data_IF_549769482208
#
_entry.id   IF_549769482208
#
_cell.length_a   1.000
_cell.length_b   1.000
_cell.length_c   1.000
_cell.angle_alpha   90.00
_cell.angle_beta   90.00
_cell.angle_gamma   90.00
#
_symmetry.space_group_name_H-M   'P 1'
#
loop_
_entity.id
_entity.type
_entity.pdbx_description
1 polymer ?
#
# COMPACT_ATOMS: atom_id res chain seq x y z
N UNK A 1 -8.21 -20.50 -24.48
CA UNK A 1 -9.05 -20.71 -23.49
C UNK A 1 -7.77 -21.21 -22.41
N UNK A 2 -7.45 -20.34 -21.48
CA UNK A 2 -6.76 -20.74 -20.43
C UNK A 2 -7.57 -21.69 -19.46
N UNK A 3 -7.42 -23.00 -19.02
CA UNK A 3 -8.28 -23.55 -17.66
C UNK A 3 -7.62 -23.37 -16.44
N UNK A 4 -7.82 -22.42 -16.01
CA UNK A 4 -7.75 -22.30 -14.38
C UNK A 4 -8.46 -23.51 -13.94
N UNK A 5 -7.07 -24.07 -13.96
CA UNK A 5 -7.22 -26.02 -12.75
C UNK A 5 -7.39 -24.82 -11.81
N UNK A 6 -8.62 -24.65 -11.24
CA UNK A 6 -8.84 -24.72 -9.64
C UNK A 6 -8.35 -25.86 -9.07
N UNK A 7 -7.20 -26.06 -8.07
CA UNK A 7 -6.48 -26.59 -7.18
C UNK A 7 -7.49 -26.33 -5.73
N UNK A 8 -8.53 -27.64 -5.41
CA UNK A 8 -9.17 -27.22 -3.82
C UNK A 8 -7.96 -28.00 -3.28
N UNK A 9 -7.27 -27.02 -2.63
CA UNK A 9 -6.49 -26.83 -1.46
C UNK A 9 -7.54 -26.74 -0.31
N UNK A 10 -7.57 -27.71 0.83
CA UNK A 10 -8.70 -27.52 1.78
C UNK A 10 -8.20 -26.41 2.48
N UNK A 11 -9.37 -25.72 2.32
CA UNK A 11 -9.74 -24.48 2.76
C UNK A 11 -9.28 -23.78 4.33
N UNK A 12 -8.59 -24.75 4.76
CA UNK A 12 -8.75 -24.78 6.78
C UNK A 12 -7.53 -23.88 7.25
N UNK A 13 -6.49 -23.73 6.71
CA UNK A 13 -4.77 -23.53 7.09
C UNK A 13 -4.53 -21.97 6.41
N UNK A 14 -4.47 -21.59 4.93
CA UNK A 14 -3.94 -20.66 4.20
C UNK A 14 -4.87 -19.81 3.64
N UNK A 15 -4.22 -18.55 3.73
CA UNK A 15 -4.56 -17.20 2.96
C UNK A 15 -4.77 -17.08 1.85
N UNK A 16 -4.97 -16.08 1.03
CA UNK A 16 -4.49 -16.16 -0.35
C UNK A 16 -4.42 -14.42 0.01
N UNK A 17 -3.22 -14.79 -1.31
CA UNK A 17 -2.82 -13.06 -1.29
C UNK A 17 -3.29 -13.09 -3.18
N UNK A 18 -3.78 -12.25 -3.16
CA UNK A 18 -4.08 -11.65 -5.32
C UNK A 18 -2.52 -10.74 -5.48
N UNK A 19 -1.57 -11.13 -6.13
CA UNK A 19 -0.49 -10.30 -6.47
C UNK A 19 -0.89 -9.45 -7.59
N UNK A 20 -1.30 -8.15 -8.05
CA UNK A 20 -1.51 -7.53 -9.30
C UNK A 20 -1.31 -5.96 -8.71
N UNK A 21 -0.59 -5.63 -9.80
CA UNK A 21 -0.12 -4.04 -9.68
C UNK A 21 -1.30 -3.05 -9.83
N UNK A 22 -2.44 -3.56 -10.56
CA UNK A 22 -3.57 -2.88 -10.36
C UNK A 22 -4.65 -2.74 -9.10
N UNK A 23 -4.77 -2.44 -8.44
CA UNK A 23 -5.74 -2.07 -7.04
C UNK A 23 -7.11 -2.68 -7.26
N UNK A 24 -7.81 -2.02 -8.02
CA UNK A 24 -8.64 -2.04 -9.25
C UNK A 24 -9.25 -3.96 -9.54
N UNK A 25 -8.43 -4.21 -10.24
CA UNK A 25 -8.32 -5.71 -11.07
C UNK A 25 -8.21 -6.76 -9.31
N UNK A 26 -7.95 -6.58 -8.48
CA UNK A 26 -7.16 -6.89 -7.94
C UNK A 26 -8.06 -6.92 -6.84
N UNK A 27 -8.55 -5.55 -6.26
CA UNK A 27 -10.11 -5.62 -5.47
C UNK A 27 -11.20 -6.73 -6.34
N UNK A 28 -11.57 -6.60 -7.52
CA UNK A 28 -12.56 -7.03 -8.16
C UNK A 28 -11.93 -8.39 -8.69
N UNK A 29 -11.18 -9.21 -8.20
CA UNK A 29 -10.64 -10.70 -8.33
C UNK A 29 -11.03 -10.82 -6.69
N UNK A 30 -10.92 -10.25 -5.29
CA UNK A 30 -11.57 -10.42 -3.94
C UNK A 30 -12.99 -10.44 -3.98
N UNK A 31 -13.62 -9.67 -4.47
CA UNK A 31 -15.27 -9.33 -4.71
C UNK A 31 -15.71 -10.51 -5.39
N UNK A 32 -15.25 -11.09 -6.79
CA UNK A 32 -15.89 -12.55 -7.37
C UNK A 32 -15.28 -13.59 -6.66
N UNK A 33 -14.63 -13.53 -5.94
CA UNK A 33 -14.20 -14.53 -4.66
C UNK A 33 -15.38 -14.98 -3.78
N UNK A 34 -15.61 -13.66 -3.06
CA UNK A 34 -16.64 -13.55 -2.16
C UNK A 34 -17.87 -14.08 -2.59
N UNK A 35 -18.24 -13.15 -3.55
CA UNK A 35 -19.93 -13.79 -4.40
C UNK A 35 -20.03 -15.43 -4.82
N UNK A 36 -18.81 -16.45 -4.82
CA UNK A 36 -18.40 -17.78 -4.77
C UNK A 36 -18.78 -18.05 -3.97
N UNK A 37 -18.11 -17.76 -3.12
CA UNK A 37 -18.94 -18.07 -1.21
C UNK A 37 -19.76 -17.96 -0.98
N UNK A 38 -20.35 -16.81 -1.32
CA UNK A 38 -21.50 -16.28 -0.68
C UNK A 38 -22.95 -17.02 -1.59
N UNK A 39 -22.86 -17.71 -2.74
CA UNK A 39 -23.39 -18.29 -3.73
C UNK A 39 -23.67 -19.74 -2.87
N UNK A 40 -22.60 -20.17 -3.04
CA UNK A 40 -22.23 -21.47 -2.63
C UNK A 40 -22.64 -21.79 -0.88
N UNK A 41 -22.90 -20.68 -0.28
CA UNK A 41 -23.16 -21.00 0.97
C UNK A 41 -25.07 -20.27 1.20
N UNK A 42 -25.25 -19.99 0.23
CA UNK A 42 -26.82 -19.69 -0.07
C UNK A 42 -27.07 -18.41 1.02
N UNK A 43 -25.66 -17.57 0.90
CA UNK A 43 -26.20 -16.20 1.70
C UNK A 43 -26.07 -15.03 0.82
N UNK A 44 -26.89 -14.01 0.85
CA UNK A 44 -27.03 -12.63 0.39
C UNK A 44 -25.40 -11.91 0.57
N UNK A 45 -24.65 -11.65 -0.71
CA UNK A 45 -23.69 -11.12 -0.57
C UNK A 45 -24.06 -9.27 -0.24
N UNK A 46 -24.30 -8.90 0.47
CA UNK A 46 -24.49 -7.07 0.73
C UNK A 46 -23.35 -6.48 1.38
N UNK A 47 -22.60 -5.68 0.30
CA UNK A 47 -21.33 -4.57 1.15
C UNK A 47 -21.62 -3.50 1.37
N UNK A 48 -21.34 -3.26 2.66
CA UNK A 48 -21.94 -1.93 3.19
C UNK A 48 -20.37 -1.37 3.40
N UNK A 49 -20.54 0.16 3.24
CA UNK A 49 -19.51 0.78 4.20
C UNK A 49 -19.17 1.24 5.39
N UNK A 50 -18.33 1.06 6.66
CA UNK A 50 -18.67 1.43 7.68
C UNK A 50 -17.69 2.64 8.17
N UNK A 51 -17.46 3.00 9.00
CA UNK A 51 -16.10 3.46 9.89
C UNK A 51 -15.81 3.32 10.97
N UNK A 52 -14.63 2.62 11.24
CA UNK A 52 -13.83 2.05 11.89
C UNK A 52 -13.32 2.88 13.14
N UNK A 53 -13.40 2.88 14.12
CA UNK A 53 -12.94 4.16 15.44
C UNK A 53 -11.99 3.33 15.84
N UNK A 54 -10.65 3.48 16.16
CA UNK A 54 -9.75 3.27 17.30
C UNK A 54 -10.37 3.68 18.93
N UNK A 55 -10.30 2.49 19.66
CA UNK A 55 -10.85 3.04 21.05
C UNK A 55 -9.59 4.12 21.73
N UNK A 56 -10.21 5.07 22.66
CA UNK A 56 -9.70 6.07 23.22
C UNK A 56 -8.64 5.58 24.58
N UNK A 57 -8.74 4.18 24.78
CA UNK A 57 -7.60 3.94 25.64
C UNK A 57 -5.91 3.25 24.67
N UNK A 58 -6.25 3.00 23.43
CA UNK A 58 -4.70 3.30 22.85
C UNK A 58 -3.81 4.25 22.39
N UNK A 59 -4.72 5.54 23.09
CA UNK A 59 -4.07 6.74 22.34
C UNK A 59 -3.31 8.05 23.46
N UNK A 60 -2.72 7.48 24.79
CA UNK A 60 -2.07 8.05 26.01
C UNK A 60 -0.60 8.58 25.70
N UNK A 61 -0.38 8.21 24.36
CA UNK A 61 1.28 8.03 23.84
C UNK A 61 1.64 8.92 23.42
N UNK A 62 0.72 9.68 22.07
CA UNK A 62 0.61 10.47 21.59
C UNK A 62 -0.56 11.16 21.00
N UNK A 63 -0.56 11.98 21.46
CA UNK A 63 -1.22 13.06 21.44
C UNK A 63 -1.03 13.99 20.53
N UNK A 64 -0.67 13.95 19.32
CA UNK A 64 -0.47 15.02 18.49
C UNK A 64 -1.35 15.04 16.91
N UNK A 65 -2.33 14.25 16.81
CA UNK A 65 -3.39 14.02 15.50
C UNK A 65 -5.00 14.09 15.78
N UNK A 66 -5.26 14.99 16.97
CA UNK A 66 -6.83 14.81 17.15
C UNK A 66 -7.47 15.08 15.79
N UNK A 67 -7.02 15.59 14.53
CA UNK A 67 -7.68 15.94 13.39
C UNK A 67 -8.46 14.73 12.65
N UNK A 68 -7.27 13.64 12.68
CA UNK A 68 -7.39 11.85 12.12
C UNK A 68 -8.61 11.71 13.12
N UNK A 69 -8.39 11.63 14.45
CA UNK A 69 -9.27 10.73 15.49
C UNK A 69 -11.01 11.40 15.02
N UNK A 70 -11.26 12.35 14.18
CA UNK A 70 -13.14 12.56 13.67
C UNK A 70 -13.28 11.79 13.05
N UNK A 71 -12.29 11.16 11.91
CA UNK A 71 -13.00 10.37 10.56
C UNK A 71 -12.96 8.85 10.10
N UNK A 72 -12.47 8.31 11.07
CA UNK A 72 -12.13 7.18 11.54
C UNK A 72 -11.39 6.38 9.89
N UNK A 73 -10.91 5.27 10.31
CA UNK A 73 -10.97 4.75 8.83
C UNK A 73 -12.18 3.65 8.08
N UNK A 74 -12.14 3.97 6.63
CA UNK A 74 -13.23 3.41 6.58
C UNK A 74 -13.15 2.35 5.83
N UNK A 75 -13.90 1.30 6.16
CA UNK A 75 -14.06 -0.32 5.40
C UNK A 75 -15.26 -0.86 5.14
N UNK A 76 -14.81 -1.98 4.43
CA UNK A 76 -16.45 -2.72 3.63
C UNK A 76 -16.57 -3.90 4.46
N UNK A 77 -17.86 -4.26 4.65
CA UNK A 77 -18.17 -5.59 5.72
C UNK A 77 -19.39 -5.80 4.88
N UNK A 78 -19.57 -7.15 5.11
CA UNK A 78 -20.80 -7.83 4.91
C UNK A 78 -20.78 -9.13 6.02
N UNK A 79 -21.82 -9.83 5.32
CA UNK A 79 -21.94 -11.03 7.05
C UNK A 79 -20.73 -12.05 6.31
N UNK A 80 -20.35 -11.74 5.26
CA UNK A 80 -18.93 -12.81 4.92
C UNK A 80 -17.50 -12.37 5.81
N UNK A 81 -17.52 -10.92 5.50
CA UNK A 81 -16.03 -10.01 5.49
C UNK A 81 -16.11 -9.16 6.25
N UNK A 82 -15.09 -8.47 6.73
CA UNK A 82 -14.58 -7.01 6.80
C UNK A 82 -13.38 -6.66 6.18
N UNK A 83 -13.43 -5.89 5.15
CA UNK A 83 -12.17 -5.25 4.28
C UNK A 83 -11.70 -3.96 4.27
N UNK A 84 -10.40 -4.09 4.77
CA UNK A 84 -9.33 -2.32 4.78
C UNK A 84 -8.68 -2.43 4.28
N UNK A 85 -8.28 -0.87 3.76
CA UNK A 85 -7.02 -0.82 2.53
C UNK A 85 -6.27 -0.18 3.16
N UNK A 86 -5.29 -1.02 3.29
CA UNK A 86 -3.91 -0.49 4.31
C UNK A 86 -3.04 1.18 4.05
N UNK A 87 -3.44 1.57 2.46
CA UNK A 87 -3.21 2.55 2.19
C UNK A 87 -4.07 3.67 2.72
N UNK A 88 -4.73 3.50 3.40
CA UNK A 88 -5.49 4.39 4.50
C UNK A 88 -5.22 4.68 5.48
N UNK A 89 -4.59 3.26 5.85
CA UNK A 89 -3.98 3.35 7.79
C UNK A 89 -3.32 4.87 7.93
N UNK A 90 -2.67 5.01 6.65
CA UNK A 90 -1.12 5.55 7.13
C UNK A 90 -0.34 5.40 7.56
N UNK A 91 0.41 6.22 8.46
CA UNK A 91 1.15 5.58 9.58
C UNK A 91 0.99 5.24 11.20
N UNK A 92 -0.15 5.10 10.72
CA UNK A 92 -0.87 4.67 12.19
C UNK A 92 -1.39 2.88 12.04
N UNK A 93 -1.40 2.21 10.99
CA UNK A 93 -1.67 1.03 10.73
C UNK A 93 -1.46 -0.01 11.75
N UNK A 94 -0.37 0.17 12.24
CA UNK A 94 -0.14 -1.27 13.49
C UNK A 94 -1.41 -0.91 14.82
N UNK A 95 -1.99 0.74 14.97
CA UNK A 95 -2.65 0.99 15.89
C UNK A 95 -3.91 -0.01 15.20
N UNK A 96 -4.40 0.88 13.62
CA UNK A 96 -5.63 -0.01 13.32
C UNK A 96 -5.44 -1.64 13.17
N UNK A 97 -4.38 -2.23 12.83
CA UNK A 97 -4.25 -3.86 12.43
C UNK A 97 -4.51 -3.81 14.27
N UNK A 98 -3.71 -3.31 14.75
CA UNK A 98 -4.23 -4.49 16.37
C UNK A 98 -5.39 -4.19 16.98
N UNK A 99 -6.59 -3.14 16.53
CA UNK A 99 -7.80 -2.87 17.02
C UNK A 99 -8.25 -3.76 16.52
N UNK A 100 -8.29 -3.81 14.74
CA UNK A 100 -8.80 -5.17 14.06
C UNK A 100 -8.38 -6.42 14.53
N UNK A 101 -7.81 -7.00 14.84
CA UNK A 101 -6.96 -8.15 15.40
C UNK A 101 -8.21 -8.52 16.84
N UNK A 102 -7.54 -7.83 17.77
CA UNK A 102 -8.17 -7.62 19.08
C UNK A 102 -9.54 -7.83 19.21
N UNK A 103 -10.18 -7.04 18.22
CA UNK A 103 -11.87 -7.17 17.93
C UNK A 103 -12.41 -8.65 17.33
N UNK A 104 -11.43 -8.93 16.19
CA UNK A 104 -11.51 -10.05 15.59
C UNK A 104 -11.54 -11.31 16.86
N UNK A 105 -10.49 -11.31 17.87
CA UNK A 105 -10.04 -12.22 18.69
C UNK A 105 -11.79 -12.48 20.08
N UNK A 106 -11.64 -10.80 20.22
CA UNK A 106 -13.14 -10.88 21.18
C UNK A 106 -14.41 -11.23 20.71
N UNK A 107 -14.74 -11.78 18.73
CA UNK A 107 -16.07 -12.08 18.44
C UNK A 107 -16.29 -13.21 18.07
N UNK A 108 -15.04 -13.85 18.56
CA UNK A 108 -14.38 -15.37 17.38
C UNK A 108 -15.76 -16.36 17.99
N UNK A 109 -16.36 -15.66 19.74
CA UNK A 109 -17.18 -16.71 19.99
C UNK A 109 -18.21 -16.73 19.77
N UNK A 110 -18.63 -16.03 19.16
CA UNK A 110 -20.24 -15.17 18.97
C UNK A 110 -20.61 -15.16 17.72
N UNK A 111 -19.92 -15.59 16.49
CA UNK A 111 -20.23 -16.08 15.15
C UNK A 111 -20.16 -17.09 14.47
N UNK A 112 -21.11 -17.88 14.67
CA UNK A 112 -20.94 -19.02 13.72
C UNK A 112 -21.18 -18.84 12.08
N UNK A 113 -19.63 -19.13 11.73
CA UNK A 113 -19.15 -19.56 10.76
C UNK A 113 -17.73 -18.42 10.35
N UNK A 114 -16.93 -19.13 8.96
CA UNK A 114 -15.68 -18.74 9.33
C UNK A 114 -15.77 -16.86 8.44
N UNK A 115 -15.64 -16.49 9.40
CA UNK A 115 -15.40 -14.65 8.68
C UNK A 115 -13.57 -14.18 8.24
N UNK A 116 -13.70 -13.94 6.96
CA UNK A 116 -12.98 -13.19 6.39
C UNK A 116 -12.40 -11.90 6.51
N UNK A 117 -10.89 -11.94 6.58
CA UNK A 117 -10.04 -10.47 6.81
C UNK A 117 -9.78 -10.16 5.67
N UNK A 118 -9.82 -9.15 4.74
CA UNK A 118 -9.49 -8.36 3.50
C UNK A 118 -8.53 -7.54 3.96
N UNK A 119 -6.84 -7.32 3.79
CA UNK A 119 -5.92 -6.62 3.41
C UNK A 119 -6.24 -6.29 2.07
N UNK A 120 -6.31 -4.97 1.45
CA UNK A 120 -5.67 -4.37 0.57
C UNK A 120 -4.79 -3.67 0.43
N UNK A 121 -3.70 -3.85 -0.30
CA UNK A 121 -2.43 -3.14 -0.54
C UNK A 121 -1.58 -3.45 0.80
N UNK A 122 -1.85 -5.02 1.28
CA UNK A 122 -0.74 -5.06 2.46
C UNK A 122 0.93 -5.38 2.17
N UNK A 123 1.18 -4.95 1.25
CA UNK A 123 2.50 -4.61 0.95
C UNK A 123 2.90 -3.38 1.44
N UNK A 124 1.76 -2.57 1.44
CA UNK A 124 2.16 -1.29 2.42
C UNK A 124 2.06 -1.17 3.94
N UNK A 125 1.86 -2.75 4.28
CA UNK A 125 2.35 -3.07 6.16
C UNK A 125 3.51 -2.58 6.60
N UNK A 126 3.61 -2.22 8.12
CA UNK A 126 4.35 -2.19 8.32
C UNK A 126 5.26 -3.24 9.09
N UNK A 127 6.44 -3.19 9.10
CA UNK A 127 7.13 -4.33 10.01
C UNK A 127 5.94 -4.85 11.29
N UNK A 128 5.59 -4.17 12.00
CA UNK A 128 5.20 -4.33 13.43
C UNK A 128 3.91 -4.99 13.29
N UNK A 129 2.56 -4.15 11.94
CA UNK A 129 2.03 -4.74 11.96
C UNK A 129 1.85 -6.15 11.21
N UNK A 130 2.97 -6.95 10.43
CA UNK A 130 2.99 -7.82 9.46
C UNK A 130 3.29 -9.03 10.66
N UNK A 131 3.72 -8.59 12.23
CA UNK A 131 4.17 -9.70 13.05
C UNK A 131 2.87 -9.53 13.82
N UNK A 132 1.90 -8.41 13.66
CA UNK A 132 0.54 -8.81 14.76
C UNK A 132 -0.61 -9.43 13.69
N UNK A 133 -0.49 -9.72 12.40
CA UNK A 133 -1.11 -10.65 11.57
C UNK A 133 -0.42 -11.99 11.53
N UNK A 134 0.94 -12.20 11.35
CA UNK A 134 1.46 -13.62 11.75
C UNK A 134 1.18 -14.18 13.07
N UNK A 135 1.29 -13.04 14.27
CA UNK A 135 0.43 -13.73 15.34
C UNK A 135 -0.90 -14.40 15.46
N UNK A 136 -1.55 -13.26 14.46
CA UNK A 136 -3.47 -13.46 14.30
C UNK A 136 -3.20 -15.19 13.81
N UNK A 137 -2.84 -15.49 12.55
CA UNK A 137 -2.52 -16.82 11.83
C UNK A 137 -2.38 -17.82 12.34
N UNK A 138 -0.99 -17.55 13.62
CA UNK A 138 0.02 -18.52 14.62
C UNK A 138 -1.68 -19.23 15.62
N UNK A 139 -2.15 -18.20 16.03
CA UNK A 139 -3.19 -18.16 17.34
C UNK A 139 -4.52 -18.76 16.71
N UNK A 140 -4.81 -18.88 15.69
CA UNK A 140 -5.80 -18.94 14.47
C UNK A 140 -5.85 -19.95 13.91
N UNK A 141 -4.75 -21.29 13.76
CA UNK A 141 -4.15 -22.02 13.04
C UNK A 141 -4.98 -23.24 13.75
N UNK A 142 -5.14 -23.09 14.77
CA UNK A 142 -5.97 -24.29 15.26
C UNK A 142 -7.55 -24.30 15.79
N UNK A 143 -8.06 -23.07 15.84
CA UNK A 143 -9.94 -22.57 15.48
C UNK A 143 -10.63 -22.72 14.59
N UNK A 144 -9.64 -22.20 13.33
CA UNK A 144 -10.33 -22.58 11.65
C UNK A 144 -11.59 -21.38 11.76
N UNK A 145 -11.43 -20.18 12.75
CA UNK A 145 -12.73 -19.46 12.53
C UNK A 145 -12.38 -18.27 11.95
N UNK A 146 -11.02 -17.99 11.18
CA UNK A 146 -11.06 -16.88 10.85
C UNK A 146 -9.74 -16.97 9.25
N UNK A 147 -9.93 -16.76 8.13
CA UNK A 147 -9.29 -16.54 6.95
C UNK A 147 -9.18 -15.12 6.62
N UNK A 148 -7.64 -14.68 6.67
CA UNK A 148 -6.84 -13.56 6.09
C UNK A 148 -6.77 -13.59 4.55
N UNK A 149 -6.99 -12.57 3.91
CA UNK A 149 -6.95 -12.17 2.20
C UNK A 149 -5.91 -10.64 2.44
N UNK A 150 -5.53 -11.02 1.36
CA UNK A 150 -4.53 -9.99 1.31
C UNK A 150 -4.31 -9.63 -0.21
N UNK A 151 -4.42 -7.92 -0.75
CA UNK A 151 -4.12 -8.00 -2.32
C UNK A 151 -2.74 -7.24 -2.15
N UNK A 152 -1.62 -7.72 -2.92
CA UNK A 152 -0.32 -7.10 -3.11
C UNK A 152 -0.04 -6.60 -4.17
N UNK A 153 1.58 -5.86 -4.55
CA UNK A 153 1.63 -5.31 -6.16
C UNK A 153 2.65 -5.96 -6.18
N UNK A 154 3.22 -6.29 -5.38
CA UNK A 154 4.51 -7.45 -5.73
C UNK A 154 4.63 -8.60 -5.20
N UNK A 155 4.98 -8.51 -3.87
CA UNK A 155 5.38 -10.27 -3.15
C UNK A 155 4.56 -9.79 -2.06
N UNK A 156 4.03 -11.16 -1.54
CA UNK A 156 3.55 -10.77 -0.02
C UNK A 156 4.52 -10.81 0.94
N UNK A 157 4.55 -9.77 2.13
CA UNK A 157 5.10 -9.31 3.36
C UNK A 157 6.56 -10.69 3.73
N UNK A 158 7.36 -11.08 3.73
CA UNK A 158 8.64 -12.07 3.34
C UNK A 158 7.88 -13.12 4.86
N UNK A 159 7.80 -12.31 6.14
CA UNK A 159 7.48 -13.28 6.85
C UNK A 159 5.78 -14.05 7.07
N UNK A 160 5.33 -13.86 5.81
CA UNK A 160 3.82 -14.03 5.84
C UNK A 160 4.00 -14.75 4.95
N UNK A 161 5.03 -14.80 3.69
CA UNK A 161 5.06 -15.60 2.86
C UNK A 161 4.51 -17.18 3.21
N UNK A 162 4.97 -18.24 3.89
CA UNK A 162 4.24 -19.57 4.45
C UNK A 162 2.80 -19.10 4.66
N UNK A 163 1.97 -18.64 4.58
CA UNK A 163 0.77 -18.38 5.33
C UNK A 163 -0.05 -18.28 4.29
N UNK A 164 0.34 -17.80 3.15
CA UNK A 164 -0.47 -17.38 1.80
C UNK A 164 -0.14 -18.52 0.72
N UNK A 165 -1.25 -18.44 0.24
CA UNK A 165 -1.12 -19.13 -1.23
C UNK A 165 -1.11 -17.42 -2.45
N UNK A 166 -0.17 -17.47 -2.85
CA UNK A 166 0.26 -16.21 -4.06
C UNK A 166 -0.58 -16.58 -5.32
N UNK A 167 -1.09 -15.40 -5.39
CA UNK A 167 -2.16 -15.91 -6.91
C UNK A 167 -1.89 -14.95 -7.59
N UNK A 168 -0.93 -14.66 -8.84
CA UNK A 168 -0.74 -14.10 -9.39
C UNK A 168 -1.52 -13.58 -10.60
N UNK A 169 -2.04 -12.25 -10.62
CA UNK A 169 -3.51 -11.86 -11.58
C UNK A 169 -2.53 -10.87 -13.07
N UNK A 170 -2.27 -11.76 -14.26
CA UNK A 170 -1.94 -10.92 -14.93
C UNK A 170 -2.49 -9.70 -15.84
N UNK A 171 -1.47 -9.10 -15.79
CA UNK A 171 -2.30 -7.63 -16.33
C UNK A 171 -2.03 -7.73 -17.84
N UNK A 172 -3.21 -7.24 -18.32
CA UNK A 172 -3.24 -7.31 -20.25
C UNK A 172 -2.74 -6.24 -20.97
N UNK A 173 -2.55 -5.05 -20.01
CA UNK A 173 -1.74 -3.61 -20.54
C UNK A 173 -0.67 -3.26 -19.52
N UNK A 174 0.31 -2.57 -19.58
CA UNK A 174 0.92 -1.72 -18.96
C UNK A 174 0.55 -0.65 -18.17
N UNK A 175 0.25 -0.78 -16.75
CA UNK A 175 -0.06 0.54 -16.25
C UNK A 175 0.42 1.73 -15.99
N UNK A 176 -0.38 2.58 -16.81
CA UNK A 176 0.19 4.18 -16.41
C UNK A 176 -0.64 3.97 -14.80
N UNK A 177 0.86 4.87 -14.11
CA UNK A 177 0.26 5.36 -12.65
C UNK A 177 -0.11 6.71 -12.58
N UNK A 178 -1.27 6.77 -11.81
CA UNK A 178 -1.63 8.24 -11.59
C UNK A 178 -0.68 9.63 -11.21
N UNK A 179 0.72 8.77 -10.73
CA UNK A 179 1.44 9.32 -10.36
C UNK A 179 2.37 10.45 -11.56
N UNK A 180 2.46 9.69 -12.69
CA UNK A 180 3.25 9.74 -13.42
C UNK A 180 3.37 11.14 -13.85
N UNK A 181 2.03 11.52 -14.72
CA UNK A 181 1.48 12.82 -15.11
C UNK A 181 2.15 14.03 -14.28
N UNK A 182 1.74 13.68 -12.57
CA UNK A 182 2.07 15.09 -11.45
C UNK A 182 3.60 15.21 -11.18
N UNK A 183 3.98 14.21 -11.67
CA UNK A 183 5.72 14.26 -11.29
C UNK A 183 6.44 14.71 -12.87
N UNK A 184 5.85 14.63 -13.83
CA UNK A 184 6.28 15.01 -15.07
C UNK A 184 6.19 16.43 -15.35
N UNK A 185 4.68 17.11 -14.53
CA UNK A 185 4.84 18.42 -14.42
C UNK A 185 5.39 19.27 -13.82
N UNK A 186 5.21 18.29 -12.45
CA UNK A 186 6.98 19.03 -11.17
C UNK A 186 7.88 19.07 -12.08
N UNK A 187 8.43 18.08 -12.95
CA UNK A 187 9.82 18.45 -13.48
C UNK A 187 9.75 19.45 -14.69
N UNK A 188 8.77 19.12 -15.82
CA UNK A 188 8.58 20.80 -16.45
C UNK A 188 8.43 21.97 -15.82
N UNK A 189 7.63 21.85 -14.51
CA UNK A 189 7.68 23.19 -14.11
C UNK A 189 8.97 24.26 -13.24
N UNK A 190 10.16 22.70 -12.70
CA UNK A 190 11.20 23.07 -12.27
C UNK A 190 12.06 23.54 -13.28
N UNK A 191 11.95 22.71 -14.60
CA UNK A 191 13.00 23.41 -15.48
C UNK A 191 12.91 25.04 -15.99
N UNK A 192 11.52 25.36 -15.91
CA UNK A 192 11.71 26.94 -15.96
C UNK A 192 12.27 27.87 -15.24
N UNK A 193 12.29 27.24 -13.86
CA UNK A 193 13.39 28.21 -12.42
C UNK A 193 14.31 28.65 -12.66
N UNK A 194 14.58 30.02 -12.63
CA UNK A 194 16.19 30.53 -13.18
C UNK A 194 16.41 30.62 -11.73
N UNK A 195 15.83 30.72 -10.72
CA UNK A 195 16.71 31.14 -9.75
C UNK A 195 15.83 29.75 -8.09
N UNK A 196 16.61 29.57 -7.46
CA UNK A 196 16.17 28.66 -6.08
C UNK A 196 15.72 30.14 -4.77
N UNK A 197 14.59 29.23 -4.43
CA UNK A 197 13.68 30.39 -3.49
C UNK A 197 13.47 29.54 -2.56
N UNK A 198 13.15 30.21 -1.24
CA UNK A 198 12.59 29.50 -0.28
C UNK A 198 10.98 28.65 -0.65
N UNK A 199 10.36 29.18 -1.15
CA UNK A 199 8.95 29.22 -1.96
C UNK A 199 9.24 27.47 -2.63
N UNK A 200 9.99 27.37 -3.27
CA UNK A 200 9.80 26.05 -4.18
C UNK A 200 10.07 24.93 -3.31
N UNK A 201 11.55 25.24 -2.28
CA UNK A 201 11.88 24.09 -0.96
C UNK A 201 10.38 24.04 -0.54
N UNK A 202 9.32 24.59 -0.33
CA UNK A 202 8.00 24.65 0.70
C UNK A 202 7.32 23.85 -0.16
N UNK A 203 7.55 24.14 -1.51
CA UNK A 203 6.04 22.90 -2.92
C UNK A 203 6.98 21.69 -2.47
N UNK A 204 8.42 20.90 -2.38
CA UNK A 204 8.42 20.18 -2.88
C UNK A 204 7.80 19.30 -1.88
N UNK A 205 8.42 19.93 -0.23
CA UNK A 205 8.01 19.41 0.88
C UNK A 205 6.56 18.88 1.20
N UNK A 206 5.69 20.09 0.25
CA UNK A 206 4.11 19.97 0.20
C UNK A 206 3.90 18.68 -0.52
N UNK A 207 4.56 18.42 -1.27
CA UNK A 207 4.24 17.57 -2.49
C UNK A 207 4.61 16.48 -1.95
N UNK A 208 5.93 15.82 -1.38
CA UNK A 208 6.49 14.89 -0.66
C UNK A 208 5.49 14.48 0.30
N UNK A 209 4.97 15.35 1.23
CA UNK A 209 3.79 14.79 2.36
C UNK A 209 2.66 14.70 1.64
N UNK A 210 2.24 14.51 0.54
CA UNK A 210 1.02 14.63 0.08
C UNK A 210 1.07 13.04 -0.73
N UNK A 211 2.47 12.59 -1.20
CA UNK A 211 3.19 11.43 -1.49
C UNK A 211 2.72 10.51 -0.34
N UNK A 212 3.50 10.87 0.63
CA UNK A 212 3.17 9.75 2.15
C UNK A 212 2.38 9.35 2.43
N UNK A 213 1.04 10.66 2.57
CA UNK A 213 -0.54 10.48 2.45
C UNK A 213 -1.14 9.58 2.36
N UNK A 214 -1.01 9.26 0.98
CA UNK A 214 -1.20 8.08 -0.09
C UNK A 214 -0.25 6.63 0.29
N UNK A 215 0.65 6.89 0.74
CA UNK A 215 1.15 5.84 1.11
C UNK A 215 2.19 5.09 0.42
N UNK A 216 3.03 6.26 -0.62
CA UNK A 216 3.52 5.61 -2.10
C UNK A 216 5.20 5.14 -1.37
N UNK A 217 5.41 4.16 -1.75
CA UNK A 217 6.58 3.75 -1.01
C UNK A 217 7.87 4.36 -1.30
N UNK A 218 8.92 4.46 -1.14
CA UNK A 218 10.18 4.44 -1.31
C UNK A 218 10.66 4.25 -2.59
N UNK A 219 10.40 3.30 -3.01
CA UNK A 219 11.05 1.86 -4.48
C UNK A 219 9.84 2.99 -5.37
N UNK A 220 8.55 2.71 -5.32
CA UNK A 220 7.52 3.53 -6.28
C UNK A 220 8.19 4.38 -6.88
N UNK A 221 8.66 5.75 -5.67
CA UNK A 221 9.05 6.77 -6.63
C UNK A 221 10.12 7.06 -7.24
N UNK A 222 11.36 6.35 -7.17
CA UNK A 222 12.46 5.82 -8.15
C UNK A 222 11.78 5.37 -9.24
N UNK A 223 10.65 4.37 -9.38
CA UNK A 223 10.65 3.78 -10.43
C UNK A 223 9.93 4.48 -11.28
N UNK A 224 8.90 5.19 -10.83
CA UNK A 224 8.44 6.39 -11.46
C UNK A 224 9.13 7.10 -12.39
N UNK A 225 10.40 7.99 -11.06
CA UNK A 225 11.12 8.97 -11.73
C UNK A 225 11.98 8.29 -13.04
N UNK A 226 12.40 6.86 -12.79
CA UNK A 226 13.41 6.00 -13.65
C UNK A 226 12.45 6.16 -15.38
N UNK A 227 11.02 5.32 -14.90
CA UNK A 227 10.33 5.84 -16.18
C UNK A 227 9.94 6.65 -16.84
N UNK A 228 9.29 7.78 -16.44
CA UNK A 228 9.45 9.50 -16.58
C UNK A 228 10.67 9.32 -17.29
N UNK A 229 11.58 9.59 -17.21
CA UNK A 229 12.71 9.90 -17.27
C UNK A 229 13.16 9.22 -18.97
N UNK A 230 12.80 7.84 -18.79
CA UNK A 230 13.36 6.99 -19.55
C UNK A 230 12.24 7.70 -21.04
N UNK A 231 10.87 7.26 -20.55
CA UNK A 231 10.01 7.56 -21.50
C UNK A 231 10.17 9.02 -22.76
N UNK A 232 10.47 10.30 -22.11
CA UNK A 232 10.60 11.61 -22.07
C UNK A 232 12.08 12.01 -22.21
N UNK A 233 13.16 10.56 -22.51
CA UNK A 233 14.33 10.78 -22.90
C UNK A 233 14.81 11.89 -24.58
N UNK A 234 13.92 12.23 -24.99
CA UNK A 234 13.47 12.56 -26.39
C UNK A 234 13.83 14.38 -25.59
N UNK A 235 13.32 14.57 -25.06
CA UNK A 235 12.37 15.48 -24.39
C UNK A 235 13.62 16.69 -23.82
N UNK A 236 13.93 15.58 -22.74
CA UNK A 236 15.10 15.86 -21.66
C UNK A 236 16.58 16.00 -22.51
N UNK A 237 16.59 15.12 -23.46
CA UNK A 237 18.39 15.09 -24.14
C UNK A 237 18.97 14.67 -23.18
N UNK A 238 19.87 14.04 -24.24
CA UNK A 238 20.91 13.42 -23.20
C UNK A 238 21.68 13.45 -22.27
N UNK A 239 22.05 14.41 -22.01
CA UNK A 239 23.40 15.33 -20.84
C UNK A 239 22.46 15.05 -19.79
N UNK A 240 21.16 15.77 -19.63
CA UNK A 240 19.95 16.26 -18.51
C UNK A 240 20.07 14.80 -18.05
N UNK A 241 19.16 13.67 -19.08
CA UNK A 241 19.12 12.24 -18.51
C UNK A 241 20.09 11.34 -18.34
N UNK A 242 21.13 11.76 -18.34
CA UNK A 242 22.78 11.25 -17.79
C UNK A 242 22.28 11.70 -16.48
N UNK A 243 22.49 12.92 -16.26
CA UNK A 243 22.39 13.57 -14.56
C UNK A 243 21.46 13.14 -13.51
N UNK A 244 20.33 12.85 -14.41
CA UNK A 244 19.14 12.66 -13.44
C UNK A 244 19.24 11.18 -13.19
N UNK A 245 19.69 9.99 -14.16
CA UNK A 245 20.01 8.71 -13.99
C UNK A 245 20.95 8.99 -12.87
N UNK A 246 21.59 9.33 -12.75
CA UNK A 246 22.91 9.16 -11.75
C UNK A 246 22.55 9.87 -10.55
N UNK A 247 21.98 10.43 -10.10
CA UNK A 247 21.56 10.99 -9.28
C UNK A 247 20.53 9.74 -8.36
N UNK A 248 19.43 9.55 -9.48
CA UNK A 248 18.76 7.88 -8.93
C UNK A 248 19.59 7.23 -8.51
N UNK A 249 20.59 6.91 -9.34
CA UNK A 249 21.29 5.73 -9.03
C UNK A 249 21.83 5.95 -7.73
N UNK A 250 22.72 7.03 -7.25
CA UNK A 250 22.95 7.50 -6.21
C UNK A 250 22.31 7.58 -5.03
N UNK A 251 20.91 8.15 -4.82
CA UNK A 251 19.90 7.68 -3.94
C UNK A 251 19.50 6.49 -3.71
N UNK A 252 19.72 6.00 -4.75
CA UNK A 252 19.18 4.04 -4.48
C UNK A 252 20.28 3.25 -3.74
N UNK A 253 21.69 3.70 -3.86
CA UNK A 253 22.90 3.33 -3.50
C UNK A 253 23.11 3.21 -1.68
N UNK A 254 22.41 4.59 -1.48
CA UNK A 254 22.43 4.39 0.00
C UNK A 254 21.77 3.26 0.02
N UNK A 255 21.92 2.42 0.99
CA UNK A 255 21.26 0.99 1.43
C UNK A 255 20.11 1.87 2.18
N UNK A 256 19.46 2.35 2.19
CA UNK A 256 18.59 3.12 3.29
C UNK A 256 17.20 2.94 2.77
N UNK A 257 16.72 2.31 1.87
CA UNK A 257 16.10 2.27 1.40
C UNK A 257 14.64 0.64 2.03
N UNK A 258 15.54 -0.04 2.46
CA UNK A 258 15.12 -1.35 3.22
C UNK A 258 15.39 -1.49 4.65
N UNK A 259 15.55 -0.51 4.92
CA UNK A 259 16.04 -0.08 6.67
C UNK A 259 16.04 1.23 7.38
N UNK A 260 14.74 2.44 6.59
CA UNK A 260 14.79 3.82 7.00
C UNK A 260 13.55 3.19 7.95
N UNK A 261 13.76 4.04 9.55
CA UNK A 261 12.92 4.05 10.10
C UNK A 261 11.34 5.28 9.68
N UNK A 262 10.87 5.10 9.86
CA UNK A 262 9.73 5.91 9.76
C UNK A 262 9.96 7.30 9.88
N UNK A 263 10.14 7.95 10.77
CA UNK A 263 10.30 8.99 10.40
C UNK A 263 12.10 9.62 9.97
N UNK A 264 12.46 8.68 9.14
CA UNK A 264 13.55 9.12 8.06
C UNK A 264 13.19 9.09 6.78
N UNK A 265 11.89 8.64 6.37
CA UNK A 265 11.52 8.52 5.42
C UNK A 265 11.61 10.02 4.65
N UNK A 266 10.85 10.76 5.38
CA UNK A 266 10.47 12.33 4.56
C UNK A 266 12.08 12.68 4.59
N UNK A 267 12.78 12.73 5.32
CA UNK A 267 13.94 13.13 4.91
C UNK A 267 14.84 12.83 3.61
N UNK A 268 14.55 11.21 3.51
CA UNK A 268 15.11 10.94 2.30
C UNK A 268 14.66 11.36 0.79
N UNK A 269 13.17 10.91 1.38
CA UNK A 269 12.63 11.77 0.12
C UNK A 269 12.97 13.51 -0.51
N UNK A 270 12.92 14.24 0.63
CA UNK A 270 13.23 15.37 0.79
C UNK A 270 14.99 16.15 -0.19
N UNK A 271 15.91 15.04 0.24
CA UNK A 271 17.42 14.80 -0.55
C UNK A 271 17.00 14.26 -2.07
N UNK A 272 16.15 13.67 -2.37
CA UNK A 272 15.97 12.52 -3.18
C UNK A 272 15.33 14.04 -4.56
N UNK A 273 14.10 14.78 -3.67
CA UNK A 273 13.69 15.47 -4.64
C UNK A 273 14.44 16.91 -4.69
N UNK A 274 15.14 17.31 -4.02
CA UNK A 274 16.32 18.54 -4.08
C UNK A 274 17.53 17.97 -4.81
N UNK A 275 17.49 16.83 -5.21
CA UNK A 275 18.98 16.60 -5.70
C UNK A 275 18.28 16.52 -7.47
N UNK A 276 17.02 16.20 -7.26
CA UNK A 276 16.55 16.40 -9.07
C UNK A 276 15.79 17.66 -9.31
N UNK A 277 15.82 18.29 -8.23
CA UNK A 277 15.29 19.91 -8.46
C UNK A 277 16.74 20.74 -9.27
N UNK A 278 18.11 20.48 -8.18
CA UNK A 278 19.05 21.09 -8.30
C UNK A 278 19.86 21.14 -9.99
N UNK A 279 19.36 19.56 -10.32
CA UNK A 279 19.63 19.35 -11.92
C UNK A 279 19.01 20.21 -12.77
N UNK A 280 17.57 19.98 -12.32
CA UNK A 280 16.42 20.59 -13.16
C UNK A 280 16.09 22.45 -13.53
N UNK A 281 16.85 23.00 -12.19
CA UNK A 281 16.87 24.74 -12.58
C UNK A 281 17.74 24.87 -13.46
N UNK A 282 17.42 25.88 -14.40
CA UNK A 282 17.72 26.45 -15.35
C UNK A 282 17.83 25.80 -16.36
N UNK A 283 17.72 24.23 -16.70
CA UNK A 283 17.83 23.86 -18.29
C UNK A 283 16.62 23.52 -18.92
N UNK A 284 15.14 24.69 -18.92
CA UNK A 284 14.89 24.95 -19.94
C UNK A 284 15.17 26.02 -20.77
#
# INVERSE_FOLDING_TARGET
MAHLTIVYISSHRMGIAWRCQDYKISKHAVHKRLERIASQRNLPLTITKKQWHLDSRVSDEQAQSEELRKDGLPYETSLLHNAFSVARMSLQDRHYIRSIVDSLGENAHVLHGDRILVLYEADLLSTESVLLIQRLLEMRSESGNISVWMTVRESVPYKLQDWFLDIPIPLSAPLYHPWTPVLWDWMQRTRVIKQHSTEHIEAIRNTIYSLLQRNIRWFDIHQLFLEIILERYRELGPDLTAKLLESLASSSNTAVGHTLTSYRIPIAWERLFVSLYDILVGTG
#
